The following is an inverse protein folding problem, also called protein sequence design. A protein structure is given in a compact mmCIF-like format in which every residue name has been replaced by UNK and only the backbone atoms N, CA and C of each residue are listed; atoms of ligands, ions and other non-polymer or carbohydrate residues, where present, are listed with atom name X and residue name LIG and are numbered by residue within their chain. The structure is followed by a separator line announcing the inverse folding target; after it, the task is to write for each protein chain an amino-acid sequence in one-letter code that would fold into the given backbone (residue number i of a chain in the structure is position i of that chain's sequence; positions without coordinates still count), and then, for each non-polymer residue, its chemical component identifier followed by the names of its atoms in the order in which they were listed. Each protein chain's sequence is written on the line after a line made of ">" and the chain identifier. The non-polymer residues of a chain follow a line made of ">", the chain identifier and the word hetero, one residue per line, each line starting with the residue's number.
data_IF_862487207206
#
_entry.id   IF_862487207206
#
_cell.length_a   1.000
_cell.length_b   1.000
_cell.length_c   1.000
_cell.angle_alpha   90.00
_cell.angle_beta   90.00
_cell.angle_gamma   90.00
#
_symmetry.space_group_name_H-M   'P 1'
#
loop_
_entity.id
_entity.type
_entity.pdbx_description
1 polymer ?
#
# COMPACT_ATOMS: atom_id res chain seq x y z
N UNK A 1 -32.21 4.43 10.61
CA UNK A 1 -30.79 4.60 10.07
C UNK A 1 -31.48 6.00 9.21
N UNK A 2 -30.82 6.57 9.34
CA UNK A 2 -30.78 8.20 8.72
C UNK A 2 -30.42 8.44 6.86
N UNK A 3 -31.03 8.88 6.39
CA UNK A 3 -30.31 8.46 4.89
C UNK A 3 -29.05 8.71 4.88
N UNK A 4 -28.47 9.68 5.64
CA UNK A 4 -27.04 10.19 5.70
C UNK A 4 -26.66 9.09 6.73
N UNK A 5 -26.34 8.33 7.39
CA UNK A 5 -25.50 7.29 7.90
C UNK A 5 -25.75 6.23 7.24
N UNK A 6 -26.40 5.94 6.28
CA UNK A 6 -26.21 4.57 5.03
C UNK A 6 -25.19 5.32 4.25
N UNK A 7 -25.36 6.53 3.45
CA UNK A 7 -24.30 6.95 2.95
C UNK A 7 -22.90 7.03 3.42
N UNK A 8 -22.86 7.54 4.44
CA UNK A 8 -21.30 7.94 4.86
C UNK A 8 -20.67 6.05 5.38
N UNK A 9 -21.56 5.07 5.73
CA UNK A 9 -21.49 3.97 6.02
C UNK A 9 -20.79 3.26 4.72
N UNK A 10 -21.56 3.58 3.38
CA UNK A 10 -21.11 3.03 1.70
C UNK A 10 -19.86 3.95 1.78
N UNK A 11 -19.96 4.98 1.95
CA UNK A 11 -18.30 5.59 1.73
C UNK A 11 -17.25 5.21 2.51
N UNK A 12 -17.26 4.94 3.63
CA UNK A 12 -16.24 4.64 4.32
C UNK A 12 -16.08 2.67 3.89
N UNK A 13 -17.12 2.25 3.41
CA UNK A 13 -16.77 0.58 2.60
C UNK A 13 -15.95 0.92 1.68
N UNK A 14 -16.15 1.56 1.01
CA UNK A 14 -15.83 1.83 0.07
C UNK A 14 -14.24 2.55 -0.13
N UNK A 15 -14.03 3.43 0.49
CA UNK A 15 -12.53 3.74 1.28
C UNK A 15 -12.02 2.48 1.86
N UNK A 16 -12.01 1.70 2.45
CA UNK A 16 -11.83 0.76 3.00
C UNK A 16 -11.11 -0.42 2.35
N UNK A 17 -11.85 -0.53 0.84
CA UNK A 17 -11.75 -1.55 -0.03
C UNK A 17 -10.91 -0.75 -1.15
N UNK A 18 -10.73 0.12 -1.62
CA UNK A 18 -9.72 0.92 -1.97
C UNK A 18 -8.12 1.25 -1.39
N UNK A 19 -8.59 1.48 0.01
CA UNK A 19 -7.01 1.12 0.70
C UNK A 19 -6.14 -0.29 0.41
N UNK A 20 -7.26 -1.12 0.78
CA UNK A 20 -6.72 -2.50 0.59
C UNK A 20 -6.41 -2.85 -0.63
N UNK A 21 -7.01 -2.28 -2.16
CA UNK A 21 -6.75 -2.78 -3.24
C UNK A 21 -5.46 -1.61 -3.58
N UNK A 22 -4.81 -0.42 -3.08
CA UNK A 22 -3.51 0.48 -3.00
C UNK A 22 -2.76 -0.20 -1.82
N UNK A 23 -2.87 -0.94 -0.99
CA UNK A 23 -2.13 -1.59 -0.13
C UNK A 23 -1.61 -3.03 -1.30
N UNK A 24 -2.38 -4.00 -1.69
CA UNK A 24 -2.19 -4.88 -2.37
C UNK A 24 -0.92 -4.41 -3.62
N UNK A 25 -1.35 -3.23 -4.53
CA UNK A 25 -0.89 -3.17 -5.71
C UNK A 25 0.97 -2.44 -4.83
N UNK A 26 0.46 -1.44 -3.85
CA UNK A 26 1.80 -1.44 -3.20
C UNK A 26 3.14 -2.91 -2.83
N UNK A 27 2.41 -3.22 -2.16
CA UNK A 27 3.25 -4.86 -1.89
C UNK A 27 3.61 -5.32 -3.07
N UNK A 28 2.71 -5.60 -4.07
CA UNK A 28 2.96 -6.60 -5.06
C UNK A 28 4.48 -5.91 -6.12
N UNK A 29 4.07 -4.57 -6.68
CA UNK A 29 5.71 -3.30 -6.98
C UNK A 29 6.15 -3.49 -5.73
N UNK A 30 6.47 -3.67 -5.00
CA UNK A 30 7.77 -3.63 -4.12
C UNK A 30 8.42 -5.23 -3.96
N UNK A 31 7.39 -5.88 -4.20
CA UNK A 31 8.34 -7.08 -4.56
C UNK A 31 8.96 -7.35 -5.74
N UNK A 32 8.01 -6.68 -6.84
CA UNK A 32 8.95 -6.20 -7.83
C UNK A 32 10.13 -5.77 -8.21
N UNK A 33 10.26 -3.99 -7.52
CA UNK A 33 11.86 -3.74 -7.67
C UNK A 33 12.64 -4.44 -6.53
N UNK A 34 12.24 -5.10 -5.72
CA UNK A 34 13.02 -6.11 -4.52
C UNK A 34 13.81 -7.02 -5.80
N UNK A 35 13.03 -8.10 -6.68
CA UNK A 35 13.57 -8.19 -7.97
C UNK A 35 14.70 -7.66 -8.71
N UNK A 36 13.82 -6.55 -9.20
CA UNK A 36 14.92 -5.76 -9.80
C UNK A 36 16.64 -5.35 -9.48
N UNK A 37 16.34 -5.01 -8.55
CA UNK A 37 17.23 -4.42 -7.03
C UNK A 37 18.27 -5.65 -7.42
N UNK A 38 18.08 -7.18 -7.11
CA UNK A 38 18.82 -8.51 -7.28
C UNK A 38 19.37 -8.45 -8.77
N UNK A 39 18.44 -8.62 -9.22
CA UNK A 39 18.90 -8.70 -10.91
C UNK A 39 20.30 -8.03 -11.10
N UNK A 40 19.59 -6.78 -11.08
CA UNK A 40 20.43 -5.85 -11.41
C UNK A 40 22.14 -5.88 -10.60
N UNK A 41 22.01 -6.05 -9.58
CA UNK A 41 23.07 -5.78 -8.27
C UNK A 41 23.97 -7.81 -8.78
N UNK A 42 23.17 -8.37 -9.28
CA UNK A 42 24.29 -9.88 -9.54
C UNK A 42 25.03 -9.51 -11.34
N UNK A 43 25.05 -8.20 -11.69
CA UNK A 43 25.80 -8.36 -13.13
C UNK A 43 26.92 -7.81 -12.79
N UNK A 44 27.44 -7.05 -11.79
CA UNK A 44 28.75 -6.28 -11.34
C UNK A 44 29.28 -5.25 -12.03
N UNK A 45 28.20 -4.71 -12.83
CA UNK A 45 28.63 -3.41 -13.22
C UNK A 45 28.21 -2.32 -12.73
N UNK A 46 28.55 -0.97 -12.48
CA UNK A 46 28.70 0.04 -11.68
C UNK A 46 27.53 0.67 -11.86
N UNK A 47 27.46 0.86 -13.01
CA UNK A 47 26.12 1.97 -13.50
C UNK A 47 24.80 0.82 -13.42
N UNK A 48 24.74 -0.51 -13.25
CA UNK A 48 24.18 -0.87 -13.48
C UNK A 48 23.67 -1.22 -11.40
N UNK A 49 24.58 -1.11 -10.22
CA UNK A 49 24.48 -0.81 -9.34
C UNK A 49 23.84 0.19 -8.66
N UNK A 50 24.18 1.60 -9.49
CA UNK A 50 23.63 2.54 -9.23
C UNK A 50 22.36 2.99 -9.57
N UNK A 51 21.66 1.98 -10.33
CA UNK A 51 19.90 1.95 -10.83
C UNK A 51 19.60 0.69 -10.07
N UNK A 52 20.23 0.07 -9.33
CA UNK A 52 19.54 -1.38 -8.19
C UNK A 52 19.13 -0.17 -6.86
N UNK A 53 20.44 0.63 -6.62
CA UNK A 53 20.16 1.69 -5.42
C UNK A 53 18.80 2.19 -5.35
N UNK A 54 18.28 2.96 -6.74
CA UNK A 54 17.01 3.41 -7.02
C UNK A 54 15.71 2.26 -6.92
N UNK A 55 15.80 1.33 -7.65
CA UNK A 55 14.94 0.08 -7.28
C UNK A 55 14.69 -0.17 -5.60
N UNK A 56 16.21 -0.60 -4.76
CA UNK A 56 16.01 -0.74 -3.17
C UNK A 56 15.32 0.13 -2.70
N UNK A 57 15.42 1.69 -3.00
CA UNK A 57 14.69 2.70 -2.64
C UNK A 57 13.54 2.89 -2.66
N UNK A 58 12.74 2.53 -4.21
CA UNK A 58 11.37 2.38 -4.48
C UNK A 58 10.57 1.02 -3.93
N UNK A 59 11.06 0.10 -3.79
CA UNK A 59 11.12 -1.20 -2.80
C UNK A 59 10.89 -0.82 -1.59
N UNK A 60 11.63 0.33 -0.85
CA UNK A 60 11.09 0.74 0.62
C UNK A 60 10.35 1.20 0.70
N UNK A 61 10.16 2.10 -0.18
CA UNK A 61 8.98 3.44 -0.28
C UNK A 61 7.56 2.71 -0.58
N UNK A 62 7.32 1.99 -1.71
CA UNK A 62 6.63 1.00 -1.54
C UNK A 62 5.80 0.28 -0.22
N UNK A 63 6.78 -0.23 0.31
CA UNK A 63 6.92 -1.11 1.64
C UNK A 63 6.12 -0.31 2.74
N UNK A 64 6.61 0.93 2.84
CA UNK A 64 6.19 2.13 3.55
C UNK A 64 4.45 2.67 3.58
N UNK A 65 4.04 2.63 2.04
CA UNK A 65 2.85 2.94 1.24
C UNK A 65 1.87 1.78 1.87
N UNK A 66 2.78 0.77 1.71
CA UNK A 66 1.66 -0.42 2.09
C UNK A 66 1.21 -0.58 3.34
N UNK A 67 2.27 -0.18 4.23
CA UNK A 67 2.03 0.00 5.74
C UNK A 67 0.80 1.11 6.16
N UNK A 68 1.12 2.35 5.52
CA UNK A 68 -0.08 3.65 5.24
C UNK A 68 -1.26 2.69 5.33
N UNK A 69 -1.62 2.43 4.20
CA UNK A 69 -2.84 1.54 3.31
C UNK A 69 -3.33 0.72 5.14
N UNK A 70 -2.51 -0.16 5.61
CA UNK A 70 -2.94 -0.87 6.54
C UNK A 70 -3.44 -0.46 7.71
N UNK A 71 -2.85 0.51 7.91
CA UNK A 71 -3.14 1.50 9.43
C UNK A 71 -4.61 2.01 8.65
N UNK A 72 -4.63 2.65 8.02
CA UNK A 72 -5.90 3.66 7.61
C UNK A 72 -6.85 2.60 7.27
N UNK A 73 -6.79 1.61 6.72
CA UNK A 73 -7.87 0.48 6.35
C UNK A 73 -8.65 0.18 7.96
N UNK A 74 -7.43 -0.27 8.72
CA UNK A 74 -7.62 -0.11 10.40
C UNK A 74 -9.06 0.57 11.02
N UNK A 75 -8.37 1.76 10.83
CA UNK A 75 -8.69 3.36 11.26
C UNK A 75 -9.94 3.59 10.85
N UNK A 76 -10.28 2.57 9.39
CA UNK A 76 -11.74 3.15 8.59
C UNK A 76 -12.74 2.18 9.68
N UNK A 77 -12.17 1.01 9.70
CA UNK A 77 -12.93 -0.49 10.54
C UNK A 77 -13.25 0.03 11.70
N UNK A 78 -12.70 0.67 12.87
CA UNK A 78 -12.33 1.65 13.76
C UNK A 78 -14.24 2.35 14.04
N UNK A 79 -13.93 2.79 12.84
CA UNK A 79 -14.96 4.09 12.11
C UNK A 79 -16.17 3.52 12.07
N UNK A 80 -16.63 2.50 11.46
CA UNK A 80 -17.77 2.16 11.14
C UNK A 80 -18.31 1.49 12.13
N UNK A 81 -17.30 0.63 13.64
CA UNK A 81 -17.76 -0.39 14.18
C UNK A 81 -18.08 0.60 15.34
N UNK A 82 -18.45 1.62 15.43
CA UNK A 82 -18.23 2.99 16.12
C UNK A 82 -19.68 3.57 15.66
N UNK A 83 -19.97 3.68 15.08
CA UNK A 83 -21.18 3.47 14.53
C UNK A 83 -22.20 2.94 14.20
N UNK A 84 -21.81 1.66 14.58
CA UNK A 84 -22.82 0.57 14.95
C UNK A 84 -23.47 0.35 16.22
N UNK A 85 -22.52 0.86 17.13
CA UNK A 85 -23.05 0.93 18.37
C UNK A 85 -24.07 2.37 18.85
#
# INVERSE_FOLDING_TARGET
>A
MDNHENQLNDSLEYVHHELQRVQTIAGTLSAVETRHFKDLTNLGDDRLNQIAIEEQNAARQLGEVKQICLSLAQRVEELKNNMQQ
#
